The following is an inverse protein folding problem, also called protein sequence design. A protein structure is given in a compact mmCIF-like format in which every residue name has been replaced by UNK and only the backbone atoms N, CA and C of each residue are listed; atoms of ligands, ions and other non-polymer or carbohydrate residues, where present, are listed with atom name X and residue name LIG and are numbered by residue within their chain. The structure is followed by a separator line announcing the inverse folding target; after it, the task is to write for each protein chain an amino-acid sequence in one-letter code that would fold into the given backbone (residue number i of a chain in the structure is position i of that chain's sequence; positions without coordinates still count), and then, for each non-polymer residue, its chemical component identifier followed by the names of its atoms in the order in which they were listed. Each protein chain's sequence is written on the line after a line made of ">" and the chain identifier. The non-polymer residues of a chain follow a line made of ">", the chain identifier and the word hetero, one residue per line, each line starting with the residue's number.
data_IF_854880538369
#
_entry.id   IF_854880538369
#
_cell.length_a   1.000
_cell.length_b   1.000
_cell.length_c   1.000
_cell.angle_alpha   90.00
_cell.angle_beta   90.00
_cell.angle_gamma   90.00
#
_symmetry.space_group_name_H-M   'P 1'
#
loop_
_entity.id
_entity.type
_entity.pdbx_description
1 polymer ?
#
# COMPACT_ATOMS: atom_id res chain seq x y z
N UNK A 1 7.58 -5.84 25.52
CA UNK A 1 8.09 -6.09 24.48
C UNK A 1 7.64 -5.33 23.21
N UNK A 2 8.10 -5.12 22.47
CA UNK A 2 7.45 -3.97 21.69
C UNK A 2 7.12 -4.86 20.36
N UNK A 3 5.95 -4.85 19.98
CA UNK A 3 5.46 -5.72 18.95
C UNK A 3 5.10 -4.92 17.47
N UNK A 4 5.73 -5.89 16.53
CA UNK A 4 5.84 -5.23 15.13
C UNK A 4 4.49 -6.26 14.82
N UNK A 5 4.04 -5.50 14.33
CA UNK A 5 3.01 -6.21 13.37
C UNK A 5 3.41 -6.89 11.99
N UNK A 6 2.65 -8.23 11.76
CA UNK A 6 3.38 -8.10 9.65
C UNK A 6 3.23 -7.81 8.68
N UNK A 7 2.41 -6.65 8.71
CA UNK A 7 2.20 -5.49 7.57
C UNK A 7 3.61 -4.86 7.88
N UNK A 8 4.86 -5.07 8.95
CA UNK A 8 5.77 -4.27 8.28
C UNK A 8 7.01 -4.97 7.42
N UNK A 9 6.98 -4.09 6.58
CA UNK A 9 7.48 -3.93 5.44
C UNK A 9 8.41 -5.07 4.84
N UNK A 10 9.78 -5.62 5.68
CA UNK A 10 11.01 -6.06 6.16
C UNK A 10 9.76 -8.16 6.82
N UNK A 11 8.88 -7.66 7.35
CA UNK A 11 8.48 -8.83 7.87
C UNK A 11 7.62 -9.50 7.31
N UNK A 12 6.86 -8.57 6.39
CA UNK A 12 5.88 -8.74 5.17
C UNK A 12 6.49 -9.63 4.01
N UNK A 13 7.50 -9.23 3.77
CA UNK A 13 8.32 -9.25 2.49
C UNK A 13 9.25 -10.65 2.69
N UNK A 14 9.33 -11.18 4.33
CA UNK A 14 10.38 -11.97 4.34
C UNK A 14 9.18 -13.26 4.83
N UNK A 15 8.05 -13.47 5.18
CA UNK A 15 6.44 -14.01 5.20
C UNK A 15 6.28 -14.45 3.87
N UNK A 16 6.68 -14.16 2.70
CA UNK A 16 5.34 -14.16 1.90
C UNK A 16 7.04 -14.83 0.70
N UNK A 17 8.36 -14.63 0.77
CA UNK A 17 9.52 -14.49 -0.07
C UNK A 17 10.68 -15.15 0.25
N UNK A 18 10.60 -15.56 1.63
CA UNK A 18 11.70 -16.28 2.15
C UNK A 18 11.73 -17.50 1.12
N UNK A 19 12.93 -18.74 1.20
CA UNK A 19 13.34 -19.51 0.45
C UNK A 19 12.01 -20.64 0.72
N UNK A 20 12.03 -20.88 2.16
CA UNK A 20 11.25 -22.02 2.73
C UNK A 20 9.94 -21.35 2.78
N UNK A 21 9.13 -20.10 2.51
CA UNK A 21 8.09 -19.43 2.39
C UNK A 21 7.65 -19.49 0.81
N UNK A 22 7.55 -20.81 0.18
CA UNK A 22 6.52 -20.57 -1.15
C UNK A 22 5.45 -21.49 -1.00
N UNK A 23 5.18 -22.10 -0.10
CA UNK A 23 4.05 -22.25 0.19
C UNK A 23 3.14 -21.56 0.87
N UNK A 24 3.44 -20.65 1.68
CA UNK A 24 2.57 -19.63 2.43
C UNK A 24 2.29 -19.13 1.28
N UNK A 25 2.88 -17.92 0.53
CA UNK A 25 2.76 -17.49 -0.86
C UNK A 25 1.54 -18.04 -1.35
N UNK A 26 2.12 -19.19 -1.55
CA UNK A 26 0.64 -19.73 -2.65
C UNK A 26 -0.43 -19.67 -2.02
N UNK A 27 -0.67 -20.63 -0.33
CA UNK A 27 -1.39 -20.00 -0.16
C UNK A 27 -2.22 -18.63 0.34
N UNK A 28 -1.54 -17.70 0.21
CA UNK A 28 -1.87 -16.27 0.64
C UNK A 28 -2.67 -16.01 -0.71
N UNK A 29 -2.05 -16.19 -1.72
CA UNK A 29 -3.01 -15.79 -3.02
C UNK A 29 -3.84 -16.84 -3.21
N UNK A 30 -3.75 -17.97 -3.14
CA UNK A 30 -5.32 -18.66 -3.15
C UNK A 30 -6.38 -18.14 -2.32
N UNK A 31 -6.02 -18.10 -1.04
CA UNK A 31 -7.24 -17.61 0.04
C UNK A 31 -7.41 -16.35 -0.63
N UNK A 32 -7.10 -15.54 -1.17
CA UNK A 32 -7.31 -13.77 -1.38
C UNK A 32 -7.78 -13.36 -3.17
N UNK A 33 -7.27 -14.27 -4.25
CA UNK A 33 -7.92 -14.45 -5.17
C UNK A 33 -8.78 -15.20 -5.86
N UNK A 34 -8.68 -16.77 -4.92
CA UNK A 34 -9.63 -17.52 -5.18
C UNK A 34 -8.80 -18.79 -6.32
N UNK A 35 -7.80 -18.46 -6.49
CA UNK A 35 -6.89 -18.78 -8.15
C UNK A 35 -6.05 -19.93 -7.15
N UNK A 36 -5.73 -21.25 -7.56
CA UNK A 36 -4.96 -22.22 -7.47
C UNK A 36 -3.53 -22.25 -8.32
N UNK A 37 -2.53 -22.17 -8.49
CA UNK A 37 -1.19 -22.35 -8.70
C UNK A 37 -0.55 -23.66 -8.44
N UNK A 38 0.14 -24.40 -9.55
CA UNK A 38 0.60 -25.50 -9.23
C UNK A 38 1.85 -24.93 -8.89
N UNK A 39 2.77 -24.30 -8.56
CA UNK A 39 4.22 -23.06 -8.57
C UNK A 39 3.34 -22.04 -8.60
N UNK A 40 3.93 -21.19 -7.98
CA UNK A 40 4.18 -19.70 -7.45
C UNK A 40 5.85 -19.39 -6.78
N UNK A 41 6.12 -18.80 -7.45
CA UNK A 41 7.65 -17.94 -7.01
C UNK A 41 7.63 -16.69 -7.34
N UNK A 42 8.25 -15.80 -6.15
CA UNK A 42 8.48 -14.43 -6.36
C UNK A 42 9.58 -14.24 -7.26
N UNK A 43 10.02 -12.82 -7.94
CA UNK A 43 10.42 -12.53 -9.25
C UNK A 43 11.90 -12.27 -7.81
N UNK A 44 11.68 -11.53 -6.60
CA UNK A 44 12.91 -11.39 -5.76
C UNK A 44 13.09 -12.38 -4.69
N UNK A 45 13.93 -13.14 -4.32
CA UNK A 45 13.80 -13.74 -2.91
C UNK A 45 14.05 -12.87 -1.70
N UNK A 46 13.68 -13.25 -0.57
CA UNK A 46 13.96 -12.34 0.81
C UNK A 46 15.33 -12.42 0.92
N UNK A 47 16.37 -11.54 1.41
CA UNK A 47 17.85 -11.92 1.52
C UNK A 47 18.02 -10.47 2.25
N UNK A 48 18.46 -10.37 3.99
CA UNK A 48 18.45 -9.38 4.71
C UNK A 48 19.30 -8.46 3.98
N UNK A 49 20.42 -8.96 3.21
CA UNK A 49 21.92 -8.25 2.67
C UNK A 49 20.90 -7.14 1.75
N UNK A 50 20.28 -7.95 0.76
CA UNK A 50 19.41 -7.43 -0.51
C UNK A 50 18.50 -6.44 0.20
N UNK A 51 17.89 -6.42 0.83
CA UNK A 51 17.04 -5.87 2.05
C UNK A 51 17.84 -4.63 1.87
N UNK A 52 18.46 -4.83 2.88
CA UNK A 52 19.57 -3.25 3.66
C UNK A 52 19.87 -2.28 2.14
N UNK A 53 20.16 -3.37 1.54
CA UNK A 53 20.72 -2.18 0.25
C UNK A 53 19.55 -1.52 -0.56
N UNK A 54 18.38 -2.28 -0.77
CA UNK A 54 17.32 -1.62 -1.27
C UNK A 54 17.09 -0.36 -0.07
N UNK A 55 16.92 -0.72 0.97
CA UNK A 55 16.29 -0.05 1.64
C UNK A 55 17.61 2.00 2.20
N UNK A 56 18.47 1.10 2.02
CA UNK A 56 19.81 1.91 1.88
C UNK A 56 19.55 2.94 0.71
N UNK A 57 19.20 2.42 -0.38
CA UNK A 57 19.22 3.66 -1.69
C UNK A 57 17.85 4.14 -2.18
N UNK A 58 17.23 3.62 -1.26
CA UNK A 58 15.60 4.37 -0.92
C UNK A 58 15.62 5.73 -0.15
N UNK A 59 16.30 5.25 1.00
CA UNK A 59 16.62 6.14 1.64
C UNK A 59 17.06 7.42 1.40
N UNK A 60 18.59 7.60 0.46
CA UNK A 60 18.99 8.28 -0.03
C UNK A 60 18.29 9.02 -1.03
N UNK A 61 17.83 8.72 -1.47
CA UNK A 61 16.73 8.95 -2.90
C UNK A 61 15.89 9.91 -2.16
N UNK A 62 15.46 10.07 -0.72
CA UNK A 62 14.35 10.71 0.08
C UNK A 62 12.92 10.05 -0.24
N UNK A 63 12.91 8.40 -0.19
CA UNK A 63 11.69 7.84 -0.38
C UNK A 63 12.27 7.07 0.56
N UNK A 64 11.26 7.56 1.86
CA UNK A 64 11.04 6.63 2.94
C UNK A 64 9.79 5.57 2.97
N UNK A 65 8.74 5.55 1.83
CA UNK A 65 8.29 4.48 1.65
C UNK A 65 8.50 3.52 0.86
N UNK A 66 9.31 2.93 1.64
CA UNK A 66 8.83 0.92 0.90
C UNK A 66 7.56 0.85 0.46
N UNK A 67 7.41 0.86 -0.62
CA UNK A 67 6.47 0.16 -0.68
C UNK A 67 6.83 -1.58 -1.26
N UNK A 68 5.78 -2.00 -0.43
CA UNK A 68 6.47 -3.09 -0.30
C UNK A 68 5.44 -4.02 -1.55
N UNK A 69 6.66 -4.25 -3.00
CA UNK A 69 6.00 -4.77 -4.32
C UNK A 69 6.76 -6.45 -4.21
N UNK A 70 5.39 -6.94 -4.09
CA UNK A 70 6.27 -8.23 -4.06
C UNK A 70 5.65 -8.75 -5.75
N UNK A 71 6.67 -8.88 -6.62
CA UNK A 71 5.98 -9.61 -7.92
C UNK A 71 6.51 -11.12 -8.06
N UNK A 72 4.88 -12.11 -7.93
CA UNK A 72 5.31 -13.56 -8.16
C UNK A 72 5.25 -13.76 -9.85
N UNK A 73 5.41 -14.64 -10.04
CA UNK A 73 5.37 -15.61 -11.31
C UNK A 73 4.68 -17.11 -10.92
N UNK A 74 3.60 -17.16 -11.73
CA UNK A 74 3.06 -18.61 -11.83
C UNK A 74 3.88 -19.80 -13.11
N UNK A 75 3.66 -20.97 -12.56
CA UNK A 75 4.06 -22.17 -13.45
C UNK A 75 3.37 -21.71 -15.19
N UNK A 76 2.82 -21.01 -15.30
CA UNK A 76 1.81 -20.81 -16.89
C UNK A 76 2.40 -19.49 -17.25
N UNK A 77 3.05 -18.52 -16.76
CA UNK A 77 3.47 -17.02 -16.44
C UNK A 77 2.72 -15.95 -16.46
N UNK A 78 1.56 -16.74 -15.69
CA UNK A 78 0.82 -15.72 -14.83
C UNK A 78 1.26 -14.71 -13.91
N UNK A 79 1.45 -13.46 -13.73
CA UNK A 79 1.88 -12.70 -12.79
C UNK A 79 0.89 -12.12 -11.54
N UNK A 80 1.38 -12.07 -10.66
CA UNK A 80 1.09 -11.56 -8.83
C UNK A 80 1.39 -10.36 -8.68
N UNK A 81 1.03 -9.46 -8.07
CA UNK A 81 1.71 -8.14 -7.57
C UNK A 81 0.71 -7.90 -6.02
N UNK A 82 1.60 -7.94 -5.18
CA UNK A 82 1.60 -8.00 -4.12
C UNK A 82 1.85 -6.68 -3.16
N UNK A 83 0.63 -6.01 -2.92
CA UNK A 83 0.86 -4.43 -2.13
C UNK A 83 0.80 -4.80 -0.43
N UNK A 84 1.10 -3.51 0.37
CA UNK A 84 0.72 -3.61 1.65
C UNK A 84 0.62 -2.50 1.79
N UNK A 85 -0.70 -1.31 2.42
CA UNK A 85 -0.36 -0.62 2.05
C UNK A 85 -0.83 0.18 3.69
N UNK A 86 -0.11 0.64 4.83
CA UNK A 86 -0.57 0.85 6.12
C UNK A 86 -0.81 2.10 6.55
N UNK A 87 -1.55 3.15 4.82
CA UNK A 87 -1.47 4.54 5.07
C UNK A 87 -1.96 4.83 3.96
N UNK A 88 -3.22 5.65 4.03
CA UNK A 88 -3.68 5.84 3.12
C UNK A 88 -2.97 6.77 2.34
N UNK A 89 -3.34 6.92 0.85
CA UNK A 89 -2.29 7.50 0.42
C UNK A 89 -3.20 7.93 -1.19
N UNK A 90 -3.13 9.43 -1.79
CA UNK A 90 -3.76 10.03 -2.69
C UNK A 90 -3.21 9.23 -4.04
N UNK A 91 -4.31 9.09 -4.87
CA UNK A 91 -4.49 7.73 -6.12
C UNK A 91 -3.62 6.26 -6.42
N UNK A 92 -4.16 6.11 -4.94
CA UNK A 92 -3.99 4.53 -4.40
C UNK A 92 -4.69 3.58 -5.27
N UNK A 93 -5.22 3.70 -6.16
CA UNK A 93 -6.26 3.37 -7.04
C UNK A 93 -5.15 3.13 -8.58
N UNK A 94 -5.04 4.44 -8.85
CA UNK A 94 -4.26 4.65 -9.69
C UNK A 94 -3.00 3.69 -9.89
N UNK A 95 -2.37 3.94 -8.53
CA UNK A 95 -0.61 3.28 -8.45
C UNK A 95 -1.43 1.82 -8.93
N UNK A 96 -2.33 1.30 -7.73
CA UNK A 96 -1.60 -0.45 -8.13
C UNK A 96 -2.90 -1.02 -9.47
N UNK A 97 -3.62 -0.04 -10.13
CA UNK A 97 -3.75 -0.03 -11.53
C UNK A 97 -2.64 -0.05 -12.29
N UNK A 98 -1.64 0.73 -12.22
CA UNK A 98 -0.59 0.68 -12.97
C UNK A 98 0.52 -0.02 -12.86
N UNK A 99 0.53 -0.98 -11.45
CA UNK A 99 1.44 -2.27 -11.11
C UNK A 99 0.53 -3.03 -11.80
N UNK A 100 -0.41 -2.93 -11.96
CA UNK A 100 -1.33 -4.33 -12.60
C UNK A 100 -1.10 -4.38 -13.74
N UNK A 101 -1.13 -3.03 -14.53
CA UNK A 101 -1.02 -3.19 -16.28
C UNK A 101 0.45 -3.51 -16.52
N UNK A 102 1.39 -3.00 -15.58
CA UNK A 102 3.14 -2.99 -15.68
C UNK A 102 3.31 -4.74 -15.50
N UNK A 103 2.65 -5.43 -14.70
CA UNK A 103 2.79 -7.16 -14.59
C UNK A 103 2.18 -7.80 -16.28
N UNK A 104 0.62 -7.64 -16.43
CA UNK A 104 0.54 -7.83 -17.51
C UNK A 104 1.67 -7.02 -18.55
N UNK A 105 1.95 -6.29 -18.57
CA UNK A 105 2.98 -6.06 -19.82
C UNK A 105 4.10 -6.70 -19.61
N UNK A 106 4.64 -6.76 -18.84
CA UNK A 106 5.96 -7.80 -18.71
C UNK A 106 6.33 -8.99 -19.27
N UNK A 107 5.28 -9.83 -19.70
CA UNK A 107 5.44 -10.88 -20.21
C UNK A 107 5.50 -10.36 -21.84
N UNK A 108 4.90 -9.20 -22.32
CA UNK A 108 5.57 -8.67 -23.86
C UNK A 108 6.45 -9.23 -24.69
N UNK A 109 6.38 -9.32 -25.68
CA UNK A 109 7.59 -9.79 -26.69
C UNK A 109 8.70 -10.81 -26.28
N UNK A 110 7.98 -11.69 -24.88
CA UNK A 110 9.10 -12.79 -24.23
C UNK A 110 8.65 -14.08 -25.02
N UNK A 111 9.42 -14.16 -25.95
CA UNK A 111 8.89 -15.60 -26.80
C UNK A 111 9.44 -16.98 -26.54
N UNK A 112 10.62 -16.99 -25.11
CA UNK A 112 11.39 -18.36 -25.21
C UNK A 112 10.36 -19.53 -24.58
N UNK A 113 8.84 -18.93 -24.75
CA UNK A 113 8.13 -19.89 -23.26
C UNK A 113 7.47 -20.72 -24.54
N UNK A 114 6.96 -20.53 -25.62
CA UNK A 114 6.10 -20.74 -26.41
C UNK A 114 6.53 -21.06 -27.86
N UNK A 115 7.65 -21.18 -28.50
CA UNK A 115 8.11 -21.81 -29.35
C UNK A 115 7.60 -20.97 -30.64
N UNK A 116 6.36 -20.33 -30.63
CA UNK A 116 5.84 -20.08 -31.61
C UNK A 116 6.09 -18.74 -32.45
N UNK A 117 5.95 -18.24 -34.04
CA UNK A 117 6.16 -17.55 -34.52
C UNK A 117 6.97 -16.56 -34.26
N UNK A 118 7.98 -15.89 -34.41
CA UNK A 118 8.45 -14.39 -34.53
C UNK A 118 7.14 -13.03 -34.49
N UNK A 119 6.44 -13.21 -35.61
CA UNK A 119 5.15 -12.30 -35.74
C UNK A 119 3.78 -11.96 -34.83
N UNK A 120 4.20 -12.46 -33.83
CA UNK A 120 2.91 -12.20 -32.82
C UNK A 120 3.56 -11.97 -31.43
N UNK A 121 3.68 -10.64 -30.72
CA UNK A 121 4.39 -10.52 -29.44
C UNK A 121 3.56 -9.92 -28.64
N UNK A 122 1.90 -10.37 -29.03
CA UNK A 122 1.05 -10.49 -28.01
C UNK A 122 0.97 -11.56 -27.94
N UNK A 123 0.49 -12.76 -28.47
CA UNK A 123 0.89 -14.40 -27.76
C UNK A 123 1.48 -14.70 -26.99
N UNK A 124 2.13 -13.71 -26.19
CA UNK A 124 3.00 -14.08 -25.19
C UNK A 124 2.44 -13.05 -24.01
N UNK A 125 1.31 -12.55 -24.14
CA UNK A 125 0.80 -11.74 -22.70
C UNK A 125 0.23 -13.04 -22.03
N UNK A 126 0.55 -12.43 -20.39
CA UNK A 126 -0.14 -13.82 -19.68
C UNK A 126 -1.20 -12.96 -18.75
N UNK A 127 -1.57 -13.30 -18.03
CA UNK A 127 -3.20 -12.85 -17.02
C UNK A 127 -1.95 -12.26 -15.65
N UNK A 128 -2.66 -11.19 -15.22
CA UNK A 128 -2.20 -10.13 -14.30
C UNK A 128 -3.05 -10.58 -12.99
N UNK A 129 -2.51 -10.64 -11.95
CA UNK A 129 -3.57 -10.65 -10.94
C UNK A 129 -3.31 -9.35 -9.48
N UNK A 130 -3.69 -8.22 -9.37
CA UNK A 130 -3.21 -7.93 -8.26
C UNK A 130 -3.81 -7.88 -6.71
N UNK A 131 -2.89 -7.82 -5.40
CA UNK A 131 -3.17 -8.28 -4.06
C UNK A 131 -3.26 -6.76 -3.42
N UNK A 132 -3.75 -6.16 -2.70
CA UNK A 132 -3.57 -4.90 -2.09
C UNK A 132 -4.28 -5.32 -0.71
N UNK A 133 -3.43 -4.99 0.22
CA UNK A 133 -3.46 -5.00 1.77
C UNK A 133 -3.76 -4.00 2.30
N UNK A 134 -4.52 -2.88 2.84
CA UNK A 134 -5.04 -1.68 3.52
C UNK A 134 -5.38 -1.54 4.63
N UNK A 135 -4.41 -0.82 5.52
CA UNK A 135 -5.01 -0.50 7.07
C UNK A 135 -5.90 0.78 6.55
N UNK A 136 -6.82 0.69 5.84
CA UNK A 136 -7.58 2.02 5.88
C UNK A 136 -9.20 1.46 5.23
N UNK A 137 -9.67 2.67 5.10
CA UNK A 137 -11.57 2.27 4.80
C UNK A 137 -11.06 3.24 3.25
N UNK A 138 -10.72 2.35 2.33
CA UNK A 138 -10.86 2.95 1.05
C UNK A 138 -12.50 2.94 0.32
N UNK A 139 -12.87 1.90 0.39
CA UNK A 139 -14.29 1.77 -0.32
C UNK A 139 -15.25 2.68 0.67
N UNK A 140 -15.17 2.77 2.10
CA UNK A 140 -16.13 3.04 3.06
C UNK A 140 -15.99 1.99 4.20
N UNK A 141 -16.34 2.40 5.13
CA UNK A 141 -16.18 1.59 6.81
C UNK A 141 -17.33 0.32 6.04
N UNK A 142 -18.77 0.58 6.17
CA UNK A 142 -19.23 -0.91 5.77
C UNK A 142 -19.48 -1.79 4.95
N UNK A 143 -18.37 -1.78 3.55
CA UNK A 143 -18.02 -2.32 3.09
C UNK A 143 -17.34 -3.53 3.43
N UNK A 144 -17.22 -4.89 2.64
CA UNK A 144 -16.49 -6.08 2.13
C UNK A 144 -15.68 -5.74 2.83
N UNK A 145 -14.36 -6.33 3.54
CA UNK A 145 -13.16 -6.34 3.49
C UNK A 145 -12.32 -6.96 2.32
N UNK A 146 -13.10 -8.15 2.06
CA UNK A 146 -12.76 -8.36 0.94
C UNK A 146 -13.30 -8.45 -0.82
N UNK A 147 -12.79 -7.25 -1.61
CA UNK A 147 -13.75 -7.16 -2.61
C UNK A 147 -12.44 -7.48 -3.55
N UNK A 148 -13.33 -8.37 -4.70
CA UNK A 148 -12.50 -8.73 -5.94
C UNK A 148 -13.23 -7.63 -7.34
N UNK A 149 -12.44 -7.49 -7.81
CA UNK A 149 -12.53 -6.58 -9.25
C UNK A 149 -11.88 -7.30 -10.57
N UNK A 150 -13.29 -7.67 -11.22
CA UNK A 150 -13.16 -8.59 -12.59
C UNK A 150 -12.98 -7.41 -13.94
N UNK A 151 -12.74 -7.87 -14.90
CA UNK A 151 -13.60 -7.25 -16.39
C UNK A 151 -14.56 -8.11 -16.66
N UNK A 152 -15.58 -7.42 -16.57
CA UNK A 152 -16.97 -8.35 -16.96
C UNK A 152 -17.86 -7.85 -18.01
N UNK A 153 -18.26 -8.72 -19.16
CA UNK A 153 -19.57 -8.00 -20.13
C UNK A 153 -20.61 -7.04 -19.36
N UNK A 154 -20.79 -6.29 -19.15
CA UNK A 154 -22.20 -5.48 -19.17
C UNK A 154 -23.41 -5.81 -18.97
N UNK A 155 -23.82 -6.93 -19.84
CA UNK A 155 -24.89 -7.19 -20.13
C UNK A 155 -25.03 -8.68 -19.76
N UNK A 156 -24.13 -10.19 -20.05
CA UNK A 156 -24.33 -11.33 -19.33
C UNK A 156 -23.36 -11.45 -17.94
N UNK A 157 -22.43 -10.14 -17.27
CA UNK A 157 -21.62 -10.82 -15.90
C UNK A 157 -20.70 -11.91 -16.06
N UNK A 158 -20.18 -12.39 -17.19
CA UNK A 158 -19.20 -13.09 -18.07
C UNK A 158 -18.00 -12.74 -18.05
N UNK A 159 -17.35 -12.98 -17.27
CA UNK A 159 -15.68 -12.50 -16.92
C UNK A 159 -14.87 -12.33 -18.26
N UNK A 160 -13.98 -12.06 -18.54
CA UNK A 160 -13.51 -11.68 -19.98
C UNK A 160 -11.63 -12.74 -19.99
N UNK A 161 -11.70 -13.69 -20.46
CA UNK A 161 -10.77 -14.82 -20.47
C UNK A 161 -10.17 -14.22 -21.58
N UNK A 162 -8.53 -14.29 -21.28
CA UNK A 162 -7.32 -15.05 -22.68
C UNK A 162 -7.46 -15.78 -22.86
N UNK A 163 -7.36 -17.12 -21.84
CA UNK A 163 -7.39 -18.27 -22.43
C UNK A 163 -8.09 -19.37 -21.72
N UNK A 164 -8.58 -20.59 -21.77
CA UNK A 164 -9.26 -22.00 -20.92
C UNK A 164 -9.56 -21.08 -19.90
N UNK A 165 -10.77 -20.47 -19.78
CA UNK A 165 -11.13 -20.03 -18.78
C UNK A 165 -10.41 -18.75 -17.76
N UNK A 166 -9.15 -18.90 -17.76
CA UNK A 166 -8.22 -17.97 -17.18
C UNK A 166 -8.45 -16.36 -17.40
N UNK A 167 -9.03 -15.67 -16.35
CA UNK A 167 -9.44 -14.19 -16.73
C UNK A 167 -8.19 -13.50 -16.31
N UNK A 168 -8.40 -11.80 -17.13
CA UNK A 168 -7.75 -11.45 -17.96
C UNK A 168 -6.62 -10.61 -16.87
N UNK A 169 -7.59 -9.86 -15.72
CA UNK A 169 -7.08 -9.19 -15.06
C UNK A 169 -8.06 -9.50 -13.82
N UNK A 170 -7.32 -9.72 -12.34
CA UNK A 170 -8.31 -9.33 -11.18
C UNK A 170 -7.46 -8.45 -10.23
N UNK A 171 -7.76 -7.44 -9.83
CA UNK A 171 -8.05 -6.45 -8.57
C UNK A 171 -8.37 -6.91 -6.98
N UNK A 172 -7.80 -7.41 -6.44
CA UNK A 172 -8.35 -7.75 -5.30
C UNK A 172 -7.90 -6.95 -3.91
N UNK A 173 -8.83 -6.68 -3.23
CA UNK A 173 -8.23 -5.57 -1.95
C UNK A 173 -8.71 -6.28 -0.90
N UNK A 174 -7.63 -6.17 -0.04
CA UNK A 174 -8.32 -7.02 1.62
C UNK A 174 -7.98 -5.62 2.54
N UNK A 175 -9.14 -5.15 2.74
CA UNK A 175 -9.43 -4.01 4.15
C UNK A 175 -8.86 -4.65 5.73
N UNK A 176 -7.83 -4.78 6.23
CA UNK A 176 -7.38 -4.85 7.49
C UNK A 176 -8.77 -4.33 8.83
N UNK A 177 -9.12 -2.78 8.43
CA UNK A 177 -10.36 -2.33 9.32
C UNK A 177 -11.55 -2.60 9.01
N UNK A 178 -12.23 -2.97 7.86
CA UNK A 178 -13.31 -3.42 7.91
C UNK A 178 -13.88 -4.38 8.56
N UNK A 179 -14.83 -4.48 9.19
CA UNK A 179 -15.44 -5.63 9.75
C UNK A 179 -16.38 -6.84 9.38
N UNK A 180 -16.65 -6.47 7.88
CA UNK A 180 -17.77 -7.58 7.16
C UNK A 180 -16.67 -8.10 6.56
N UNK A 181 -16.70 -9.28 6.85
CA UNK A 181 -15.76 -10.48 6.72
C UNK A 181 -16.64 -11.56 6.85
N UNK A 182 -16.48 -12.83 5.93
CA UNK A 182 -17.11 -14.35 6.61
C UNK A 182 -16.25 -14.40 7.50
N UNK A 183 -16.73 -14.74 9.18
CA UNK A 183 -16.09 -15.72 10.24
C UNK A 183 -15.22 -16.77 9.51
N UNK A 184 -14.14 -17.12 9.96
CA UNK A 184 -13.32 -17.98 10.09
C UNK A 184 -13.06 -18.93 8.64
N UNK A 185 -13.51 -17.55 7.74
CA UNK A 185 -12.78 -17.92 6.08
C UNK A 185 -11.56 -17.79 6.13
N UNK A 186 -10.67 -18.43 5.42
CA UNK A 186 -9.12 -18.31 5.07
C UNK A 186 -8.71 -16.41 4.83
N UNK A 187 -9.51 -15.71 4.18
CA UNK A 187 -9.11 -14.60 4.12
C UNK A 187 -9.44 -13.94 5.87
N UNK A 188 -10.83 -13.97 6.34
CA UNK A 188 -10.90 -13.54 7.66
C UNK A 188 -9.50 -14.00 8.42
N UNK A 189 -8.81 -15.40 8.57
CA UNK A 189 -7.44 -15.44 9.14
C UNK A 189 -6.48 -14.56 8.85
N UNK A 190 -6.19 -14.39 7.86
CA UNK A 190 -5.06 -13.74 6.70
C UNK A 190 -5.31 -11.77 7.71
N UNK A 191 -7.03 -11.53 7.13
CA UNK A 191 -7.35 -10.11 8.14
C UNK A 191 -6.97 -9.96 9.38
N UNK A 192 -7.20 -10.79 10.33
CA UNK A 192 -7.04 -11.23 11.64
C UNK A 192 -5.60 -11.22 11.86
N UNK A 193 -4.70 -12.06 11.13
CA UNK A 193 -3.45 -12.10 11.46
C UNK A 193 -2.59 -10.94 11.17
N UNK A 194 -2.42 -10.21 10.03
CA UNK A 194 -2.09 -9.04 9.56
C UNK A 194 -2.43 -8.14 10.51
N UNK A 195 -3.61 -8.07 10.84
CA UNK A 195 -4.42 -6.66 11.76
C UNK A 195 -3.50 -7.08 13.02
N UNK A 196 -3.04 -7.76 13.76
CA UNK A 196 -3.23 -7.94 15.27
C UNK A 196 -1.67 -8.61 15.68
N UNK A 197 -1.04 -9.42 15.02
CA UNK A 197 0.22 -9.89 14.98
C UNK A 197 -0.33 -11.79 15.06
N UNK A 198 -1.49 -11.66 16.19
CA UNK A 198 -2.25 -13.06 16.60
C UNK A 198 -2.93 -13.88 15.65
N UNK A 199 -2.76 -15.07 15.86
CA UNK A 199 -3.71 -16.37 14.89
C UNK A 199 -4.46 -17.05 15.94
N UNK A 200 -5.71 -17.31 15.50
CA UNK A 200 -6.39 -18.14 16.00
C UNK A 200 -5.68 -20.11 16.28
N UNK A 201 -6.59 -20.52 17.42
CA UNK A 201 -6.17 -21.82 17.01
C UNK A 201 -6.72 -22.66 15.78
N UNK A 202 -7.76 -22.22 15.34
CA UNK A 202 -8.54 -22.77 14.43
C UNK A 202 -7.73 -22.10 12.81
N UNK A 203 -7.16 -21.12 13.30
CA UNK A 203 -6.34 -20.77 11.42
C UNK A 203 -5.08 -22.06 11.24
N UNK A 204 -5.21 -21.65 9.49
CA UNK A 204 -4.18 -22.70 8.90
C UNK A 204 -3.20 -22.85 9.33
N UNK A 205 -2.38 -24.03 9.52
CA UNK A 205 -1.18 -24.12 9.76
C UNK A 205 -0.41 -23.17 8.52
N UNK A 206 -0.14 -23.05 7.45
CA UNK A 206 0.34 -21.84 6.98
C UNK A 206 0.50 -20.91 7.73
N UNK A 207 -0.32 -19.77 8.24
CA UNK A 207 -0.94 -18.93 8.39
C UNK A 207 -0.59 -19.01 10.04
N UNK A 208 -0.28 -19.83 10.67
CA UNK A 208 0.69 -20.31 12.03
C UNK A 208 1.98 -20.31 11.95
N UNK A 209 2.66 -20.99 10.77
CA UNK A 209 4.06 -20.70 10.26
C UNK A 209 4.51 -19.39 9.82
N UNK A 210 3.74 -18.43 9.58
CA UNK A 210 3.62 -17.18 8.63
C UNK A 210 4.03 -16.42 10.35
N UNK A 211 3.18 -16.66 11.58
CA UNK A 211 3.31 -16.42 12.63
C UNK A 211 4.99 -16.03 13.33
N UNK A 212 5.10 -17.38 13.13
CA UNK A 212 6.48 -17.91 13.63
C UNK A 212 7.73 -17.59 12.88
N UNK A 213 7.07 -16.93 11.70
CA UNK A 213 8.34 -16.03 11.07
C UNK A 213 8.78 -15.04 10.58
N UNK A 214 7.43 -14.42 11.76
CA UNK A 214 7.23 -12.90 11.44
C UNK A 214 7.66 -12.50 12.99
N UNK A 215 7.23 -13.70 13.64
CA UNK A 215 7.39 -13.17 15.50
C UNK A 215 9.04 -12.58 15.90
N UNK A 216 8.87 -11.42 16.08
CA UNK A 216 10.15 -10.54 16.75
C UNK A 216 11.20 -11.05 17.34
N UNK A 217 10.69 -12.50 18.61
CA UNK A 217 11.42 -13.16 19.10
C UNK A 217 12.22 -14.22 18.28
N UNK A 218 11.82 -14.71 17.21
CA UNK A 218 12.55 -15.54 16.47
C UNK A 218 13.09 -15.14 15.18
N UNK A 219 13.06 -13.81 15.49
CA UNK A 219 14.41 -13.32 14.28
C UNK A 219 15.86 -13.02 14.42
N UNK A 220 16.75 -13.31 13.52
CA UNK A 220 18.14 -12.87 13.67
C UNK A 220 18.12 -11.68 13.98
N UNK A 221 19.41 -11.40 14.70
CA UNK A 221 19.58 -10.24 15.56
C UNK A 221 19.89 -8.93 14.12
N UNK A 222 20.52 -9.11 13.42
CA UNK A 222 20.01 -8.05 12.18
C UNK A 222 18.91 -7.50 11.31
N UNK A 223 17.78 -8.61 11.83
CA UNK A 223 16.85 -8.33 11.56
C UNK A 223 16.16 -8.08 12.17
N UNK A 224 16.09 -7.92 13.50
CA UNK A 224 15.82 -7.50 14.58
C UNK A 224 16.33 -5.76 14.67
N UNK A 225 17.53 -5.44 14.47
CA UNK A 225 18.03 -4.46 14.07
C UNK A 225 17.36 -3.57 13.13
N UNK A 226 17.08 -4.22 11.81
CA UNK A 226 16.90 -3.76 10.69
C UNK A 226 15.16 -3.28 10.77
N UNK A 227 14.76 -4.10 12.01
CA UNK A 227 13.40 -3.17 12.17
C UNK A 227 13.15 -1.97 13.49
N UNK A 228 14.01 -2.24 14.20
CA UNK A 228 14.34 -1.15 14.86
C UNK A 228 14.55 0.00 14.45
N UNK A 229 15.52 -0.02 13.50
CA UNK A 229 16.20 1.27 12.53
C UNK A 229 15.09 2.07 11.96
N UNK A 230 14.20 1.42 10.91
CA UNK A 230 13.38 1.41 10.11
C UNK A 230 12.29 1.81 10.80
N UNK A 231 11.60 1.47 12.00
CA UNK A 231 10.81 1.95 12.71
C UNK A 231 11.16 3.28 13.48
N UNK A 232 12.56 3.96 14.21
CA UNK A 232 13.11 4.78 14.47
C UNK A 232 13.21 6.42 13.05
N UNK A 233 13.41 5.34 11.83
CA UNK A 233 13.28 6.49 11.29
C UNK A 233 12.10 7.12 10.71
N UNK A 234 11.14 6.20 10.83
CA UNK A 234 9.75 6.51 10.46
C UNK A 234 9.09 7.67 11.20
N UNK A 235 9.55 6.90 12.66
CA UNK A 235 8.95 8.22 13.78
C UNK A 235 9.63 9.43 13.14
N UNK A 236 10.75 9.61 13.12
CA UNK A 236 11.61 11.12 13.29
C UNK A 236 11.09 11.26 11.92
N UNK A 237 10.77 11.29 10.92
CA UNK A 237 10.17 11.83 9.74
C UNK A 237 8.89 11.74 9.92
N UNK A 238 7.80 11.12 10.87
CA UNK A 238 6.48 11.60 10.76
C UNK A 238 6.32 12.43 11.97
N UNK A 239 6.94 12.59 13.06
CA UNK A 239 7.65 14.40 13.72
C UNK A 239 7.85 15.38 12.76
N UNK A 240 8.84 15.50 11.51
CA UNK A 240 9.24 16.01 10.85
C UNK A 240 8.08 16.81 10.38
N UNK A 241 6.87 16.03 9.29
CA UNK A 241 6.13 16.36 8.48
C UNK A 241 4.51 16.73 9.36
N UNK A 242 5.04 16.04 11.03
CA UNK A 242 3.75 17.32 11.25
C UNK A 242 3.95 18.25 12.27
N UNK A 243 5.37 18.67 11.95
CA UNK A 243 5.82 19.97 12.50
C UNK A 243 5.45 20.89 10.90
N UNK A 244 5.96 20.68 10.00
CA UNK A 244 5.98 21.17 8.78
C UNK A 244 4.51 21.59 8.45
N UNK A 245 3.47 20.56 8.77
CA UNK A 245 2.07 20.68 8.54
C UNK A 245 1.56 21.68 9.83
N UNK A 246 2.04 21.51 10.90
CA UNK A 246 1.23 22.67 11.73
C UNK A 246 1.84 24.18 11.54
N UNK A 247 3.27 24.39 11.16
CA UNK A 247 3.65 25.33 10.34
C UNK A 247 2.93 26.22 9.49
N UNK A 248 2.71 25.19 8.02
CA UNK A 248 2.36 25.59 6.88
C UNK A 248 0.77 26.03 7.51
N UNK A 249 0.02 24.91 8.40
CA UNK A 249 -1.41 25.74 8.95
C UNK A 249 -1.54 26.97 10.07
N UNK A 250 -0.59 27.21 10.51
CA UNK A 250 -0.13 28.47 11.63
C UNK A 250 -0.42 29.36 10.36
N UNK A 251 0.85 29.25 9.22
CA UNK A 251 1.15 30.32 8.19
C UNK A 251 -0.09 30.83 7.42
N UNK A 252 -0.62 29.52 7.07
CA UNK A 252 -1.80 29.71 5.91
C UNK A 252 -3.02 30.82 7.04
N UNK A 253 -3.15 30.43 8.25
CA UNK A 253 -3.93 31.25 9.36
C UNK A 253 -3.95 32.47 9.31
N UNK A 254 -2.54 32.80 9.40
CA UNK A 254 -2.13 34.01 9.17
C UNK A 254 -2.47 34.73 7.98
N UNK A 255 -2.00 34.14 6.81
CA UNK A 255 -2.04 34.70 5.47
C UNK A 255 -3.46 35.07 5.71
N UNK A 256 -4.60 34.24 5.53
CA UNK A 256 -6.31 34.27 5.40
C UNK A 256 -6.74 35.19 6.19
N UNK A 257 -6.13 35.68 7.47
CA UNK A 257 -6.61 37.00 8.38
C UNK A 257 -6.13 37.51 7.84
N UNK A 258 -4.63 38.16 7.10
CA UNK A 258 -3.99 38.93 6.45
C UNK A 258 -4.76 39.55 5.02
N UNK A 259 -5.69 38.48 4.20
CA UNK A 259 -6.50 39.15 3.26
C UNK A 259 -7.71 39.31 3.65
N UNK A 260 -8.30 38.65 5.16
CA UNK A 260 -9.55 39.28 4.84
C UNK A 260 -9.95 40.51 5.45
N UNK A 261 -8.50 40.69 6.25
CA UNK A 261 -8.09 42.18 6.97
C UNK A 261 -8.07 43.34 6.32
N UNK A 262 -7.60 42.96 4.99
CA UNK A 262 -7.56 43.87 3.46
C UNK A 262 -8.69 44.21 2.93
N UNK A 263 -9.23 42.91 3.06
CA UNK A 263 -10.91 42.90 2.44
C UNK A 263 -11.60 44.14 3.06
N UNK A 264 -11.79 43.81 4.34
CA UNK A 264 -12.12 44.24 5.45
C UNK A 264 -12.07 46.35 5.36
N UNK A 265 -11.01 46.50 5.40
CA UNK A 265 -10.66 47.63 5.00
C UNK A 265 -10.58 48.39 3.67
N UNK A 266 -10.85 47.66 2.93
CA UNK A 266 -11.32 48.01 1.17
C UNK A 266 -12.60 48.39 1.38
N UNK A 267 -13.50 47.70 1.88
CA UNK A 267 -14.97 48.16 2.09
C UNK A 267 -15.29 49.36 3.35
N UNK A 268 -14.24 49.74 4.08
CA UNK A 268 -14.49 51.22 4.54
C UNK A 268 -14.61 50.74 6.34
N UNK A 269 -14.36 49.73 6.72
CA UNK A 269 -13.84 49.65 7.87
C UNK A 269 -12.97 50.10 8.53
N UNK A 270 -13.39 50.38 10.02
CA UNK A 270 -11.98 50.99 10.87
C UNK A 270 -10.88 49.64 11.42
N UNK A 271 -9.79 50.24 11.46
CA UNK A 271 -9.10 49.37 11.82
C UNK A 271 -9.11 48.88 12.91
N UNK A 272 -9.72 49.40 14.00
CA UNK A 272 -10.72 48.83 15.79
C UNK A 272 -11.64 47.65 15.04
N UNK A 273 -12.57 47.95 14.10
CA UNK A 273 -13.31 46.51 13.89
C UNK A 273 -12.72 45.84 13.00
N UNK A 274 -11.52 46.18 12.54
CA UNK A 274 -11.21 45.03 11.36
C UNK A 274 -10.13 43.90 12.44
N UNK A 275 -9.44 44.82 13.16
CA UNK A 275 -8.94 44.63 14.50
C UNK A 275 -9.78 43.29 15.07
N UNK A 276 -11.21 43.30 15.88
CA UNK A 276 -12.03 42.91 16.60
C UNK A 276 -11.97 41.56 15.62
N UNK A 277 -12.42 42.02 14.00
CA UNK A 277 -13.16 40.63 13.49
C UNK A 277 -11.98 39.60 13.11
N UNK A 278 -10.57 39.88 12.92
CA UNK A 278 -9.49 39.21 12.60
C UNK A 278 -8.49 38.69 13.85
N UNK A 279 -8.85 39.32 14.61
CA UNK A 279 -8.12 39.36 16.08
C UNK A 279 -6.00 39.90 15.22
N UNK A 280 -6.07 40.40 14.21
CA UNK A 280 -4.57 40.84 14.11
C UNK A 280 -4.40 42.61 14.82
N UNK A 281 -3.38 42.82 15.28
CA UNK A 281 -2.87 43.91 16.32
C UNK A 281 -3.19 45.26 15.18
N UNK A 282 -3.36 46.46 15.89
CA UNK A 282 -3.38 47.16 14.76
C UNK A 282 -2.32 47.79 14.38
N UNK A 283 -1.11 47.84 15.11
CA UNK A 283 0.28 48.30 14.26
C UNK A 283 0.24 46.70 12.91
N UNK A 284 0.06 45.73 13.37
CA UNK A 284 -0.15 45.01 11.86
C UNK A 284 -1.11 45.25 10.79
N UNK A 285 -2.45 45.92 11.47
CA UNK A 285 -3.23 46.26 10.25
C UNK A 285 -2.57 47.51 9.70
N UNK A 286 -1.77 48.75 10.21
CA UNK A 286 -1.51 49.61 9.54
C UNK A 286 -0.49 49.45 8.71
N UNK A 287 0.57 48.03 8.82
CA UNK A 287 1.58 47.52 7.73
C UNK A 287 0.73 47.52 6.40
N UNK A 288 -0.08 46.45 6.77
CA UNK A 288 -0.80 45.81 5.58
C UNK A 288 -1.91 46.98 5.38
N UNK A 289 -2.00 48.03 5.25
CA UNK A 289 -2.15 49.00 4.61
C UNK A 289 -1.54 49.93 4.06
N UNK A 290 -0.18 50.27 4.22
CA UNK A 290 0.79 51.39 3.71
C UNK A 290 1.03 50.19 2.61
N UNK A 291 1.26 48.67 2.93
CA UNK A 291 1.65 47.81 1.37
C UNK A 291 0.83 47.80 0.67
N UNK A 292 -0.44 48.78 0.49
CA UNK A 292 -1.26 48.77 -0.38
C UNK A 292 -1.57 50.02 -1.19
N UNK A 293 -0.51 50.81 -0.85
CA UNK A 293 -0.43 52.00 -1.78
C UNK A 293 0.45 52.09 -1.90
#
# INVERSE_FOLDING_TARGET
>A
MQTYLPTTDLLFRKMLTAPDSLHILKAFVKDLLGIEFQSLKPRETYHIETYKHFYEKNKRAGVFHTEVDILAVAEDGSHTTIECQVRSHPHFIERVTYYLAEAFRASYGNLTASGDKKDNHYSSLRPAYGINIMDFHLFGENQKALKRFHLLDEETHAPLYLEKNKELLILCFLSLVNKNIEAHSPAWHWQYFLATGEVTDSAPDYIKEAKVKTDFANLKREEQKMIMDIEKAKAIHGAELSGARLEGLQKGREEAKCELALKFLKIGNTLEQVSEVTGLDIETLRKLEREQE
#
